data_IF_964070084580
#
_entry.id   IF_964070084580
#
_cell.length_a   1.000
_cell.length_b   1.000
_cell.length_c   1.000
_cell.angle_alpha   90.00
_cell.angle_beta   90.00
_cell.angle_gamma   90.00
#
_symmetry.space_group_name_H-M   'P 1'
#
loop_
_entity.id
_entity.type
_entity.pdbx_description
1 polymer ?
#
# COMPACT_ATOMS: atom_id res chain seq x y z
N UNK A 1 13.20 6.87 -1.86
CA UNK A 1 11.93 6.29 -1.92
C UNK A 1 11.52 6.34 0.23
N UNK A 2 10.49 7.09 0.24
CA UNK A 2 9.98 6.53 1.83
C UNK A 2 8.92 5.42 1.27
N UNK A 3 8.60 5.08 2.42
CA UNK A 3 7.30 4.33 2.41
C UNK A 3 6.27 4.26 3.55
N UNK A 4 5.05 4.03 3.34
CA UNK A 4 4.09 4.05 4.55
C UNK A 4 3.22 3.56 3.58
N UNK A 5 2.51 2.91 4.89
CA UNK A 5 0.83 1.94 4.66
C UNK A 5 -0.16 2.72 4.58
N UNK A 6 -1.55 1.92 4.58
CA UNK A 6 -2.42 2.19 5.16
C UNK A 6 -3.59 0.91 5.70
N UNK A 7 -3.39 0.89 7.25
CA UNK A 7 -4.03 0.13 7.60
C UNK A 7 -5.26 0.29 8.00
N UNK A 8 -5.93 -0.72 8.52
CA UNK A 8 -7.69 -0.42 8.75
C UNK A 8 -8.32 -1.81 8.25
N UNK A 9 -9.81 -1.84 8.50
CA UNK A 9 -10.48 -2.93 8.61
C UNK A 9 -11.11 -2.93 6.96
N UNK A 10 -11.60 -3.99 6.90
CA UNK A 10 -12.56 -3.66 5.07
C UNK A 10 -13.41 -2.89 5.67
N UNK A 11 -14.00 -2.13 4.41
CA UNK A 11 -14.95 -0.64 4.71
C UNK A 11 -14.52 0.53 5.62
N UNK A 12 -13.59 0.31 5.93
CA UNK A 12 -12.92 1.97 6.79
C UNK A 12 -12.31 2.51 5.48
N UNK A 13 -12.52 2.74 4.30
CA UNK A 13 -12.72 3.95 3.16
C UNK A 13 -10.89 3.97 3.00
N UNK A 14 -10.00 3.26 3.07
CA UNK A 14 -8.63 2.89 2.44
C UNK A 14 -8.77 3.34 0.96
N UNK A 15 -9.07 2.93 0.21
CA UNK A 15 -9.32 3.17 -1.19
C UNK A 15 -9.77 4.56 -1.44
N UNK A 16 -10.83 4.98 -0.42
CA UNK A 16 -11.70 6.34 -0.99
C UNK A 16 -10.88 7.58 -0.47
N UNK A 17 -9.72 7.25 0.49
CA UNK A 17 -8.83 8.40 1.71
C UNK A 17 -7.79 7.99 -0.41
N UNK A 18 -7.03 6.93 -0.56
CA UNK A 18 -6.04 6.73 -1.64
C UNK A 18 -6.15 7.77 -2.47
N UNK A 19 -7.52 7.76 -2.83
CA UNK A 19 -8.29 8.55 -4.12
C UNK A 19 -7.65 10.06 -4.23
N UNK A 20 -7.83 10.33 -2.88
CA UNK A 20 -7.79 12.00 -2.43
C UNK A 20 -6.43 11.94 -1.91
N UNK A 21 -5.86 11.38 -1.52
CA UNK A 21 -4.12 11.78 -0.87
C UNK A 21 -2.92 11.52 -1.92
N UNK A 22 -3.76 10.60 -2.98
CA UNK A 22 -2.35 10.43 -3.99
C UNK A 22 -2.50 12.12 -4.88
N UNK A 23 -3.56 12.50 -5.63
CA UNK A 23 -3.71 13.66 -5.91
C UNK A 23 -3.04 14.64 -5.46
N UNK A 24 -3.37 15.02 -3.93
CA UNK A 24 -2.66 15.67 -2.84
C UNK A 24 -1.21 15.81 -2.74
N UNK A 25 -0.71 14.74 -2.72
CA UNK A 25 0.37 14.07 -2.85
C UNK A 25 1.41 15.04 -4.34
N UNK A 26 0.77 14.79 -5.21
CA UNK A 26 1.00 15.10 -6.52
C UNK A 26 1.07 16.16 -7.03
N UNK A 27 0.27 16.83 -6.51
CA UNK A 27 -0.02 18.73 -6.30
C UNK A 27 1.45 19.01 -5.42
N UNK A 28 1.48 18.70 -5.10
CA UNK A 28 3.10 19.00 -3.78
C UNK A 28 4.30 18.38 -4.69
N UNK A 29 4.33 17.96 -6.42
CA UNK A 29 5.38 17.93 -6.71
C UNK A 29 6.35 16.30 -6.72
N UNK A 30 5.58 15.14 -5.82
CA UNK A 30 5.96 13.96 -5.53
C UNK A 30 5.52 12.95 -6.51
N UNK A 31 6.46 12.52 -6.85
CA UNK A 31 6.10 11.32 -7.76
C UNK A 31 5.97 10.01 -6.53
N UNK A 32 4.23 9.79 -6.58
CA UNK A 32 3.86 8.75 -5.79
C UNK A 32 3.28 7.25 -6.53
N UNK A 33 4.10 5.87 -5.96
CA UNK A 33 3.73 4.92 -6.22
C UNK A 33 2.62 4.24 -5.45
N UNK A 34 2.07 3.08 -5.40
CA UNK A 34 1.23 2.62 -4.61
C UNK A 34 1.68 0.90 -4.78
N UNK A 35 0.97 0.16 -4.04
CA UNK A 35 1.66 -1.07 -3.49
C UNK A 35 0.46 -1.89 -3.10
N UNK A 36 -0.86 -2.72 -3.98
CA UNK A 36 -1.77 -2.95 -2.85
C UNK A 36 -1.56 -4.39 -3.26
N UNK A 37 -2.38 -5.11 -1.98
CA UNK A 37 -2.83 -6.39 -1.95
C UNK A 37 -3.71 -6.89 -2.03
N UNK A 38 -4.13 -7.52 -2.84
CA UNK A 38 -5.78 -8.11 -3.18
C UNK A 38 -5.85 -9.46 -2.64
N UNK A 39 -6.77 -9.36 -1.79
CA UNK A 39 -7.06 -10.84 -1.27
C UNK A 39 -7.56 -11.64 -1.78
N UNK A 40 -7.50 -11.89 -3.17
CA UNK A 40 -8.18 -12.71 -4.06
C UNK A 40 -7.37 -12.51 -5.43
N UNK A 41 -7.38 -13.95 -6.48
CA UNK A 41 -7.11 -13.52 -7.54
C UNK A 41 -7.36 -12.56 -8.20
N UNK A 42 -6.66 -11.85 -9.29
CA UNK A 42 -6.95 -10.78 -10.11
C UNK A 42 -6.23 -10.77 -11.34
N UNK A 43 -7.28 -10.31 -12.14
CA UNK A 43 -7.11 -9.79 -14.09
C UNK A 43 -6.89 -8.73 -14.36
N UNK A 44 -5.31 -8.64 -14.99
CA UNK A 44 -4.81 -7.56 -14.95
C UNK A 44 -5.46 -6.96 -16.50
N UNK A 45 -5.31 -8.56 -17.59
CA UNK A 45 -5.49 -8.22 -18.68
C UNK A 45 -6.92 -8.59 -19.38
N UNK A 46 -7.23 -8.72 -20.58
CA UNK A 46 -8.54 -9.31 -21.04
C UNK A 46 -8.20 -10.09 -21.69
N UNK A 47 -9.50 -11.39 -21.65
CA UNK A 47 -9.24 -13.00 -22.73
C UNK A 47 -9.26 -12.46 -23.98
N UNK A 48 -8.49 -13.01 -24.51
CA UNK A 48 -8.25 -13.15 -26.09
C UNK A 48 -7.69 -11.55 -26.86
N UNK A 49 -6.65 -11.15 -25.61
CA UNK A 49 -5.72 -10.04 -26.11
C UNK A 49 -4.51 -11.04 -26.15
N UNK A 50 -3.66 -10.26 -27.26
CA UNK A 50 -2.14 -11.09 -27.22
C UNK A 50 -1.48 -11.27 -26.01
N UNK A 51 -1.65 -10.41 -25.35
CA UNK A 51 -0.54 -10.16 -23.57
C UNK A 51 -1.40 -11.38 -23.03
N UNK A 52 -2.66 -11.33 -23.12
CA UNK A 52 -3.45 -12.23 -22.42
C UNK A 52 -3.17 -13.81 -22.83
N UNK A 53 -2.78 -14.17 -24.14
CA UNK A 53 -2.96 -15.74 -24.54
C UNK A 53 -1.10 -15.44 -24.44
N UNK A 54 -0.57 -14.90 -24.36
CA UNK A 54 1.02 -15.48 -23.77
C UNK A 54 1.09 -15.70 -22.72
N UNK A 55 0.61 -14.96 -21.63
CA UNK A 55 0.41 -15.89 -20.45
C UNK A 55 -0.02 -17.12 -20.34
N UNK A 56 -1.32 -17.60 -20.50
CA UNK A 56 -1.86 -18.79 -20.52
C UNK A 56 -1.34 -20.00 -21.38
N UNK A 57 -0.37 -19.52 -22.50
CA UNK A 57 0.62 -19.90 -23.25
C UNK A 57 1.99 -20.47 -22.54
N UNK A 58 1.90 -20.18 -21.50
CA UNK A 58 3.21 -20.65 -20.39
C UNK A 58 4.21 -19.14 -19.96
N UNK A 59 4.13 -18.60 -20.56
CA UNK A 59 5.19 -17.38 -20.37
C UNK A 59 5.25 -16.83 -18.90
N UNK A 60 6.14 -17.03 -17.80
CA UNK A 60 6.45 -16.63 -17.00
C UNK A 60 6.37 -15.36 -16.51
N UNK A 61 6.60 -14.45 -17.35
CA UNK A 61 7.13 -13.24 -17.73
C UNK A 61 6.17 -12.23 -18.90
N UNK A 62 5.44 -11.61 -18.62
CA UNK A 62 5.06 -10.47 -19.94
C UNK A 62 5.17 -9.00 -20.08
N UNK A 63 5.78 -8.89 -20.52
CA UNK A 63 5.83 -7.47 -20.87
C UNK A 63 4.93 -6.67 -22.13
N UNK A 64 4.16 -5.24 -21.48
CA UNK A 64 3.21 -4.86 -22.89
C UNK A 64 3.46 -3.27 -22.65
N UNK A 65 3.68 -2.91 -23.92
CA UNK A 65 4.00 -1.61 -23.93
C UNK A 65 3.33 -0.63 -25.10
N UNK A 66 3.52 0.71 -24.57
CA UNK A 66 2.80 1.78 -25.70
C UNK A 66 3.25 2.86 -25.64
N UNK A 67 3.17 3.48 -25.99
CA UNK A 67 3.11 5.31 -26.41
C UNK A 67 2.81 5.78 -25.16
N UNK A 68 2.05 5.67 -24.33
CA UNK A 68 1.82 6.33 -22.57
C UNK A 68 2.20 5.34 -21.73
N UNK A 69 1.94 4.12 -21.47
CA UNK A 69 2.40 3.55 -20.42
C UNK A 69 2.49 2.17 -20.87
N UNK A 70 3.64 1.36 -19.76
CA UNK A 70 3.92 -0.23 -19.72
C UNK A 70 3.33 -0.95 -18.61
N UNK A 71 3.08 -2.16 -18.81
CA UNK A 71 2.76 -3.11 -17.54
C UNK A 71 3.77 -4.34 -17.93
N UNK A 72 4.12 -4.95 -16.34
CA UNK A 72 4.69 -5.98 -16.54
C UNK A 72 4.06 -6.65 -15.71
N UNK A 73 3.79 -8.49 -16.40
CA UNK A 73 3.04 -9.32 -15.48
C UNK A 73 4.29 -10.50 -14.91
N UNK A 74 4.26 -10.73 -13.92
CA UNK A 74 4.62 -11.97 -13.54
C UNK A 74 3.69 -13.41 -13.02
N UNK A 75 3.98 -14.40 -13.51
CA UNK A 75 3.43 -15.57 -13.13
C UNK A 75 3.85 -16.18 -12.30
N UNK A 76 3.42 -16.29 -11.07
CA UNK A 76 4.12 -17.61 -9.87
C UNK A 76 3.93 -18.46 -10.07
N UNK A 77 2.62 -19.39 -10.97
CA UNK A 77 2.78 -20.39 -11.00
C UNK A 77 2.55 -21.20 -9.45
N UNK A 78 3.10 -22.12 -8.81
CA UNK A 78 3.61 -22.87 -8.26
C UNK A 78 4.41 -22.07 -6.91
N UNK A 79 4.96 -21.28 -7.46
CA UNK A 79 6.07 -20.31 -6.36
C UNK A 79 4.98 -19.41 -5.09
N UNK A 80 5.59 -19.70 -3.94
CA UNK A 80 4.83 -18.30 -3.06
C UNK A 80 4.83 -17.33 -3.71
N UNK A 81 3.78 -16.58 -2.84
CA UNK A 81 3.41 -15.28 -3.15
C UNK A 81 4.53 -14.15 -2.74
N UNK A 82 4.54 -12.82 -3.43
CA UNK A 82 5.96 -12.23 -3.66
C UNK A 82 5.20 -11.93 -1.87
N UNK A 83 6.55 -11.50 -0.92
CA UNK A 83 6.61 -10.93 -0.32
C UNK A 83 6.63 -9.20 -0.09
N UNK A 84 6.42 -8.53 0.66
CA UNK A 84 6.03 -6.93 0.27
C UNK A 84 7.69 -6.15 0.44
N UNK A 85 8.58 -6.93 1.09
CA UNK A 85 10.07 -6.90 0.45
C UNK A 85 10.21 -6.91 -1.45
N UNK A 86 10.23 -8.40 -1.93
CA UNK A 86 10.23 -8.41 -3.34
C UNK A 86 9.12 -7.21 -3.83
N UNK A 87 7.61 -6.97 -3.36
CA UNK A 87 7.38 -6.19 -4.69
C UNK A 87 7.90 -4.88 -4.33
N UNK A 88 8.44 -4.16 -3.18
CA UNK A 88 9.02 -2.74 -3.14
C UNK A 88 10.51 -2.83 -3.94
N UNK A 89 10.79 -4.09 -4.02
CA UNK A 89 12.24 -3.63 -4.59
C UNK A 89 12.06 -3.64 -6.06
N UNK A 90 11.30 -3.91 -6.66
CA UNK A 90 10.18 -4.20 -7.79
C UNK A 90 10.26 -2.50 -8.18
N UNK A 91 9.64 -1.83 -7.75
CA UNK A 91 9.14 0.22 -7.67
C UNK A 91 10.34 0.93 -8.77
N UNK A 92 9.77 1.39 -9.22
CA UNK A 92 10.85 2.58 -10.10
C UNK A 92 10.83 3.55 -8.93
N UNK A 93 11.99 4.09 -9.46
CA UNK A 93 12.07 5.68 -8.34
C UNK A 93 11.44 6.44 -8.36
N UNK A 94 10.97 6.46 -7.00
CA UNK A 94 9.54 7.62 -6.92
C UNK A 94 9.94 8.16 -5.30
N UNK A 95 9.33 9.28 -4.75
CA UNK A 95 9.35 10.57 -3.57
C UNK A 95 8.53 9.41 -2.59
N UNK A 96 7.60 8.85 -2.75
CA UNK A 96 7.02 7.90 -1.23
C UNK A 96 5.91 6.90 -2.14
N UNK A 97 6.02 5.76 -1.48
CA UNK A 97 5.09 4.69 -1.75
C UNK A 97 4.14 4.28 -0.58
N UNK A 98 3.17 4.39 -1.16
CA UNK A 98 1.30 4.12 -0.12
C UNK A 98 1.03 2.32 -0.49
N UNK A 99 0.73 1.49 0.50
CA UNK A 99 1.35 0.39 0.67
C UNK A 99 -0.46 0.39 1.52
N UNK A 100 -1.66 -0.50 0.15
CA UNK A 100 -2.87 -0.75 0.98
C UNK A 100 -2.51 -2.31 1.11
N UNK A 101 -2.29 -2.44 2.57
CA UNK A 101 -2.77 -4.38 2.83
C UNK A 101 -1.50 -4.41 3.58
N UNK A 102 -1.01 -5.63 3.37
CA UNK A 102 0.08 -5.97 3.99
C UNK A 102 -0.07 -5.79 5.59
N UNK A 103 -1.44 -5.19 6.55
CA UNK A 103 -0.88 -5.34 7.68
C UNK A 103 -0.24 -6.04 8.76
N UNK A 104 -0.05 -6.82 8.48
CA UNK A 104 0.68 -7.94 9.34
C UNK A 104 2.13 -7.33 9.75
N UNK A 105 2.94 -6.99 8.08
CA UNK A 105 4.36 -6.57 8.08
C UNK A 105 4.49 -5.21 8.62
N UNK A 106 5.97 -5.30 8.92
CA UNK A 106 6.69 -4.58 9.87
C UNK A 106 6.80 -3.31 8.86
N UNK A 107 6.33 -2.08 8.26
CA UNK A 107 6.71 -1.74 7.91
C UNK A 107 5.24 -0.20 8.46
N UNK A 108 5.58 0.73 8.14
CA UNK A 108 4.85 2.55 9.05
C UNK A 108 3.38 2.02 8.61
N UNK A 109 2.13 2.54 9.66
CA UNK A 109 1.33 2.58 8.93
C UNK A 109 0.33 3.56 9.31
N UNK A 110 -0.33 4.26 8.57
CA UNK A 110 -1.76 5.06 9.17
C UNK A 110 -2.83 4.58 9.44
N UNK A 111 -3.36 4.03 10.42
CA UNK A 111 -4.55 3.67 10.15
C UNK A 111 -5.45 4.54 10.13
N UNK A 112 -6.47 3.65 8.73
CA UNK A 112 -8.11 4.18 8.81
C UNK A 112 -8.97 3.85 9.47
N UNK A 113 -9.38 4.57 10.42
CA UNK A 113 -10.44 4.40 11.39
C UNK A 113 -11.80 4.44 11.19
N UNK A 114 -13.01 3.90 11.26
CA UNK A 114 -14.40 4.39 10.69
C UNK A 114 -14.86 4.00 12.39
N UNK A 115 -15.63 4.79 12.78
CA UNK A 115 -16.72 4.44 14.16
C UNK A 115 -17.60 3.03 13.46
N UNK A 116 -18.45 3.67 12.69
CA UNK A 116 -19.48 2.71 12.02
C UNK A 116 -18.98 1.43 11.73
N UNK A 117 -17.67 1.38 11.52
CA UNK A 117 -17.07 -0.25 10.96
C UNK A 117 -18.03 -1.27 12.17
N UNK A 118 -17.49 -0.72 13.59
CA UNK A 118 -17.73 -1.82 14.50
C UNK A 118 -16.67 -2.68 15.35
N UNK A 119 -15.67 -2.15 14.67
CA UNK A 119 -14.76 -3.30 14.59
C UNK A 119 -13.21 -2.41 15.69
N UNK A 120 -12.81 -2.86 16.32
CA UNK A 120 -11.69 -2.46 17.40
C UNK A 120 -10.33 -1.14 16.81
N UNK A 121 -10.26 -0.38 17.20
CA UNK A 121 -8.85 0.08 16.61
C UNK A 121 -7.82 -0.84 16.15
N UNK A 122 -6.63 -0.81 15.73
CA UNK A 122 -5.26 -1.22 15.60
C UNK A 122 -4.11 -0.92 16.09
N UNK A 123 -4.14 0.43 16.68
CA UNK A 123 -2.94 1.03 16.79
C UNK A 123 -2.64 0.37 18.32
N UNK A 124 -3.46 -0.03 18.94
CA UNK A 124 -3.44 -0.45 20.46
C UNK A 124 -2.44 -1.68 20.34
N UNK A 125 -2.26 -2.52 19.26
CA UNK A 125 -1.82 -3.75 18.69
C UNK A 125 -0.55 -3.91 17.88
N UNK A 126 -0.39 -3.13 17.62
CA UNK A 126 0.60 -2.48 16.79
C UNK A 126 1.49 -1.26 16.60
N UNK A 127 3.13 -1.39 16.93
CA UNK A 127 3.41 -0.49 16.97
C UNK A 127 3.76 0.06 15.95
N UNK A 128 3.38 -0.40 14.86
CA UNK A 128 3.82 -0.03 13.12
C UNK A 128 2.73 0.71 12.97
N UNK A 129 1.67 0.96 13.42
CA UNK A 129 0.78 1.97 13.47
C UNK A 129 1.31 3.45 14.29
N UNK A 130 1.78 4.21 13.10
CA UNK A 130 2.54 5.60 13.45
C UNK A 130 1.33 6.51 13.96
N UNK A 131 0.02 6.25 13.31
CA UNK A 131 -0.56 7.81 13.15
C UNK A 131 -1.53 7.26 12.76
N UNK A 132 -3.04 7.40 13.14
CA UNK A 132 -4.44 7.17 12.91
C UNK A 132 -5.36 8.62 12.09
N UNK A 133 -5.93 8.07 11.14
CA UNK A 133 -6.80 9.12 10.41
C UNK A 133 -8.17 8.42 11.00
N UNK A 134 -9.43 9.14 11.62
CA UNK A 134 -10.56 8.69 12.08
C UNK A 134 -11.53 9.87 12.04
N UNK A 135 -12.92 9.18 12.06
CA UNK A 135 -14.02 10.26 12.04
C UNK A 135 -14.53 10.42 13.88
N UNK A 136 -13.97 9.75 14.42
CA UNK A 136 -13.54 10.16 16.23
C UNK A 136 -12.42 10.52 16.51
N UNK A 137 -12.69 10.95 18.13
CA UNK A 137 -11.13 11.02 19.01
C UNK A 137 -10.36 9.74 19.35
N UNK A 138 -9.48 10.07 19.82
CA UNK A 138 -8.57 8.80 20.38
C UNK A 138 -7.65 9.42 21.63
N UNK A 139 -7.90 10.04 22.60
CA UNK A 139 -7.35 10.97 23.35
C UNK A 139 -5.74 10.13 23.64
N UNK A 140 -6.08 8.81 24.05
CA UNK A 140 -4.82 7.82 24.57
C UNK A 140 -4.01 7.30 23.40
N UNK A 141 -4.07 7.72 22.05
CA UNK A 141 -3.67 6.61 21.41
C UNK A 141 -2.24 7.27 21.04
N UNK A 142 -1.43 7.14 21.78
CA UNK A 142 -0.02 7.30 21.96
C UNK A 142 0.53 7.67 20.44
N UNK A 143 -0.10 8.30 19.41
CA UNK A 143 -0.05 8.53 17.94
C UNK A 143 -0.77 9.69 17.91
N UNK A 144 0.00 10.48 16.73
CA UNK A 144 -1.10 11.77 16.12
C UNK A 144 -2.35 11.12 15.88
N UNK A 145 -3.24 11.70 15.57
CA UNK A 145 -4.82 11.20 15.09
C UNK A 145 -5.20 12.54 14.41
N UNK A 146 -6.00 12.24 13.19
CA UNK A 146 -6.59 13.54 12.04
C UNK A 146 -7.95 12.99 12.26
N UNK A 147 -8.55 13.98 11.44
CA UNK A 147 -9.98 13.69 11.22
C UNK A 147 -9.38 13.09 9.86
N UNK A 148 -10.30 11.98 9.27
CA UNK A 148 -10.56 11.71 7.96
C UNK A 148 -10.65 12.26 6.64
N UNK A 149 -11.29 13.42 6.78
CA UNK A 149 -11.59 14.12 5.90
C UNK A 149 -10.49 15.70 5.83
N UNK A 150 -9.61 15.75 6.71
CA UNK A 150 -8.61 16.49 6.18
C UNK A 150 -7.67 15.79 5.71
N UNK A 151 -7.74 16.20 4.49
CA UNK A 151 -6.74 15.08 3.37
C UNK A 151 -5.39 16.35 3.31
N UNK A 152 -5.29 16.99 4.23
CA UNK A 152 -4.19 18.19 3.91
C UNK A 152 -2.95 17.83 5.41
N UNK A 153 -4.18 17.46 6.37
CA UNK A 153 -3.07 16.94 7.37
C UNK A 153 -2.65 15.39 7.36
N UNK A 154 -3.69 14.61 6.54
CA UNK A 154 -3.35 13.33 6.32
C UNK A 154 -2.09 13.03 5.56
N UNK A 155 -2.09 14.43 4.71
CA UNK A 155 -0.72 14.11 3.77
C UNK A 155 0.47 14.28 4.73
N UNK A 156 0.55 15.77 4.97
CA UNK A 156 1.55 15.67 6.22
C UNK A 156 2.19 14.63 6.91
N UNK A 157 1.63 14.07 7.59
CA UNK A 157 1.48 12.82 8.71
C UNK A 157 1.90 12.02 8.03
N UNK A 158 1.77 11.65 6.54
CA UNK A 158 2.27 10.84 5.78
C UNK A 158 3.50 10.86 5.37
N UNK A 159 3.96 12.17 4.91
CA UNK A 159 5.12 12.76 4.19
C UNK A 159 6.09 12.22 6.07
N UNK A 160 5.50 13.18 6.93
CA UNK A 160 6.42 12.69 8.34
C UNK A 160 7.06 11.63 8.53
N UNK A 161 6.42 10.87 8.96
CA UNK A 161 5.67 9.21 9.14
C UNK A 161 6.10 7.99 8.10
N UNK A 162 6.42 8.27 6.75
CA UNK A 162 6.91 7.41 6.01
C UNK A 162 8.22 7.42 6.33
N UNK A 163 8.81 6.36 5.54
CA UNK A 163 10.46 5.59 6.60
C UNK A 163 11.18 5.51 5.27
N UNK A 164 12.81 5.67 5.34
CA UNK A 164 13.15 5.45 4.27
C UNK A 164 13.24 3.56 3.62
N UNK A 165 12.75 3.33 1.73
CA UNK A 165 12.91 2.53 1.59
C UNK A 165 14.00 1.47 2.45
N UNK A 166 15.01 1.36 2.30
CA UNK A 166 16.17 0.78 3.05
C UNK A 166 16.20 0.51 4.80
N UNK A 167 15.54 0.72 5.51
CA UNK A 167 15.16 0.63 6.70
C UNK A 167 13.88 -0.36 6.52
N UNK A 168 12.79 0.21 5.48
CA UNK A 168 11.79 -0.87 5.95
C UNK A 168 12.59 -2.27 5.15
N UNK A 169 12.88 -2.48 4.20
CA UNK A 169 13.59 -3.60 3.57
C UNK A 169 14.18 -4.45 4.92
N UNK A 170 15.42 -3.74 5.49
CA UNK A 170 15.73 -3.94 6.61
C UNK A 170 14.65 -4.77 7.63
N UNK A 171 13.72 -4.46 7.42
CA UNK A 171 12.93 -4.87 8.95
C UNK A 171 11.99 -5.82 8.44
N UNK A 172 11.90 -5.87 6.86
CA UNK A 172 11.11 -6.85 6.32
C UNK A 172 11.55 -8.30 6.39
N UNK A 173 13.15 -8.15 5.76
CA UNK A 173 14.38 -9.05 5.73
C UNK A 173 14.10 -9.94 6.84
N UNK A 174 14.68 -9.11 8.46
CA UNK A 174 14.82 -9.94 9.11
C UNK A 174 12.98 -10.38 9.90
N UNK A 175 12.06 -9.82 9.46
CA UNK A 175 10.96 -10.30 9.93
C UNK A 175 11.01 -12.04 8.98
N UNK A 176 11.29 -11.95 7.83
CA UNK A 176 11.17 -13.24 7.43
C UNK A 176 9.15 -13.07 6.53
N UNK A 177 9.04 -14.11 5.68
CA UNK A 177 7.93 -14.22 4.88
C UNK A 177 7.12 -14.80 5.88
N UNK A 178 6.34 -14.14 6.66
CA UNK A 178 5.25 -14.54 7.49
C UNK A 178 4.08 -13.70 7.23
N UNK A 179 2.67 -14.89 6.61
CA UNK A 179 1.66 -14.35 5.77
C UNK A 179 1.26 -13.38 6.71
#
# INVERSE_FOLDING_TARGET
MRVIGLAGWSGAGKTTLLARLIPALTRRGLRVATLKHAHHEFEIDRPGKDSFVHREAGAGEVIIASSRRWAQIHELGDRPEASLADLLRRLSPCDVVLVEGFKRQPHPKLEVFRAGNGRPPLHGGDDRIVAVASDTGFPDAGVPVVDLDDVGAIADLVLDRAEPITEVLERLDRHGAAD
#
